data_IF_663367605329
#
_entry.id   IF_663367605329
#
_cell.length_a   1.000
_cell.length_b   1.000
_cell.length_c   1.000
_cell.angle_alpha   90.00
_cell.angle_beta   90.00
_cell.angle_gamma   90.00
#
_symmetry.space_group_name_H-M   'P 1'
#
loop_
_entity.id
_entity.type
_entity.pdbx_description
1 polymer ?
#
# COMPACT_ATOMS: atom_id res chain seq x y z
N UNK A 1 -16.77 29.39 1.03
CA UNK A 1 -17.82 27.82 0.78
C UNK A 1 -18.92 28.38 1.66
N UNK A 2 -19.02 28.70 2.84
CA UNK A 2 -20.11 28.98 3.35
C UNK A 2 -21.20 30.32 2.80
N UNK A 3 -20.47 30.93 2.21
CA UNK A 3 -21.22 32.33 1.65
C UNK A 3 -21.78 31.37 0.28
N UNK A 4 -20.79 30.25 -0.49
CA UNK A 4 -21.36 30.12 -1.72
C UNK A 4 -22.38 29.00 -1.17
N UNK A 5 -22.69 28.43 -0.62
CA UNK A 5 -23.42 27.39 0.13
C UNK A 5 -24.78 28.09 0.41
N UNK A 6 -24.81 29.15 1.23
CA UNK A 6 -25.97 30.26 1.43
C UNK A 6 -26.79 30.84 0.16
N UNK A 7 -26.02 31.05 -1.17
CA UNK A 7 -25.84 31.71 -2.14
C UNK A 7 -26.73 30.20 -3.46
N UNK A 8 -25.98 29.46 -3.12
CA UNK A 8 -26.86 27.93 -3.69
C UNK A 8 -27.84 27.53 -3.21
N UNK A 9 -28.19 27.51 -1.91
CA UNK A 9 -29.76 27.23 -1.68
C UNK A 9 -30.78 28.21 -1.72
N UNK A 10 -29.94 29.99 -1.66
CA UNK A 10 -30.87 30.86 -2.20
C UNK A 10 -31.75 30.76 -3.85
N UNK A 11 -30.38 30.37 -4.08
CA UNK A 11 -30.70 29.91 -5.47
C UNK A 11 -31.44 28.52 -5.92
N UNK A 12 -32.25 27.89 -4.92
CA UNK A 12 -32.43 26.80 -5.36
C UNK A 12 -31.73 25.45 -6.36
N UNK A 13 -30.27 25.75 -5.93
CA UNK A 13 -29.67 24.59 -6.62
C UNK A 13 -29.00 23.44 -5.89
N UNK A 14 -29.10 23.84 -4.92
CA UNK A 14 -28.82 22.97 -3.67
C UNK A 14 -29.74 22.74 -2.38
N UNK A 15 -30.32 21.61 -2.02
CA UNK A 15 -31.21 21.87 -0.71
C UNK A 15 -30.50 20.66 0.43
N UNK A 16 -30.74 22.06 1.59
CA UNK A 16 -30.50 21.94 3.56
C UNK A 16 -31.16 19.99 3.48
N UNK A 17 -30.14 18.70 3.66
CA UNK A 17 -30.83 17.54 4.70
C UNK A 17 -30.71 17.63 5.57
N UNK A 18 -31.29 17.44 6.99
CA UNK A 18 -31.13 17.59 8.21
C UNK A 18 -31.11 16.12 8.60
N UNK A 19 -30.25 15.47 9.29
CA UNK A 19 -29.86 14.60 9.95
C UNK A 19 -31.03 14.52 11.03
N UNK A 20 -31.46 12.94 11.05
CA UNK A 20 -32.39 12.65 12.21
C UNK A 20 -31.43 12.10 13.09
N UNK A 21 -30.50 12.64 13.88
CA UNK A 21 -29.64 11.49 14.45
C UNK A 21 -29.28 12.72 16.23
N UNK A 22 -30.00 12.35 17.28
CA UNK A 22 -29.80 13.26 18.28
C UNK A 22 -28.87 13.43 19.16
N UNK A 23 -27.50 13.44 18.40
CA UNK A 23 -26.23 13.94 19.21
C UNK A 23 -25.84 15.28 18.84
N UNK A 24 -25.47 15.98 19.43
CA UNK A 24 -24.87 17.67 19.91
C UNK A 24 -23.84 17.59 18.58
N UNK A 25 -24.19 18.15 17.84
CA UNK A 25 -23.26 18.47 16.20
C UNK A 25 -23.91 18.23 15.23
N UNK A 26 -24.44 18.05 14.66
CA UNK A 26 -25.23 18.34 14.06
C UNK A 26 -24.54 18.92 12.56
N UNK A 27 -23.91 17.95 11.72
CA UNK A 27 -22.99 18.24 10.29
C UNK A 27 -24.50 18.45 9.33
N UNK A 28 -24.64 19.91 8.84
CA UNK A 28 -25.06 19.81 8.03
C UNK A 28 -24.99 19.74 6.39
N UNK A 29 -25.98 18.66 6.12
CA UNK A 29 -25.80 17.56 4.57
C UNK A 29 -26.45 18.98 3.84
N UNK A 30 -25.55 18.90 2.17
CA UNK A 30 -26.62 19.56 0.89
C UNK A 30 -26.59 18.58 -0.03
N UNK A 31 -27.94 19.04 -0.83
CA UNK A 31 -28.05 17.85 -2.06
C UNK A 31 -27.92 18.78 -3.12
N UNK A 32 -27.97 18.74 -4.02
CA UNK A 32 -27.40 19.37 -5.79
C UNK A 32 -29.07 19.07 -5.85
N UNK A 33 -29.93 20.49 -6.07
CA UNK A 33 -31.17 20.09 -6.58
C UNK A 33 -31.14 19.79 -8.14
N UNK A 34 -31.64 18.93 -8.87
CA UNK A 34 -31.72 19.19 -9.92
C UNK A 34 -32.94 19.70 -10.73
N UNK A 35 -32.44 19.94 -11.70
CA UNK A 35 -33.59 21.27 -12.59
C UNK A 35 -34.46 20.48 -12.42
N UNK A 36 -35.41 21.46 -12.04
CA UNK A 36 -37.46 21.16 -12.00
C UNK A 36 -37.80 20.38 -12.80
N UNK A 37 -38.34 19.00 -12.08
CA UNK A 37 -39.59 18.31 -12.53
C UNK A 37 -39.56 17.51 -11.26
N UNK A 38 -40.79 17.72 -10.82
CA UNK A 38 -41.66 17.17 -9.70
C UNK A 38 -41.95 15.54 -9.79
N UNK A 39 -41.10 14.48 -9.57
CA UNK A 39 -41.79 13.12 -9.48
C UNK A 39 -40.67 12.37 -8.53
N UNK A 40 -40.99 11.92 -8.17
CA UNK A 40 -40.10 10.97 -6.77
C UNK A 40 -39.29 9.90 -7.32
N UNK A 41 -38.64 10.14 -8.22
CA UNK A 41 -37.44 9.11 -8.66
C UNK A 41 -36.36 9.99 -8.67
N UNK A 42 -35.31 9.26 -7.51
CA UNK A 42 -34.23 9.72 -7.26
C UNK A 42 -33.01 9.62 -8.89
N UNK A 43 -32.48 10.72 -9.37
CA UNK A 43 -31.97 10.91 -10.41
C UNK A 43 -30.94 9.84 -11.01
N UNK A 44 -31.05 9.00 -11.43
CA UNK A 44 -29.82 8.11 -11.42
C UNK A 44 -28.55 8.70 -12.17
N UNK A 45 -28.78 9.84 -12.53
CA UNK A 45 -27.22 10.56 -12.89
C UNK A 45 -26.36 10.78 -11.74
N UNK A 46 -27.00 11.00 -10.80
CA UNK A 46 -26.42 11.48 -9.74
C UNK A 46 -25.97 10.58 -8.64
N UNK A 47 -25.80 9.16 -8.89
CA UNK A 47 -25.76 7.62 -8.62
C UNK A 47 -24.30 7.44 -8.77
N UNK A 48 -23.62 7.19 -7.88
CA UNK A 48 -21.96 6.82 -8.42
C UNK A 48 -21.80 5.28 -7.57
N UNK A 49 -21.30 3.96 -8.19
CA UNK A 49 -21.05 2.69 -7.67
C UNK A 49 -19.82 3.53 -7.16
N UNK A 50 -19.35 2.19 -6.15
CA UNK A 50 -18.48 2.59 -5.43
C UNK A 50 -18.46 1.14 -4.29
N UNK A 51 -17.53 1.16 -3.77
CA UNK A 51 -16.58 0.27 -2.81
C UNK A 51 -16.40 0.69 -1.12
N UNK A 52 -17.06 0.12 -0.42
CA UNK A 52 -17.17 0.69 1.19
C UNK A 52 -15.54 0.28 1.69
N UNK A 53 -14.57 1.40 1.97
CA UNK A 53 -13.28 0.95 2.59
C UNK A 53 -13.62 1.10 4.28
N UNK A 54 -13.18 0.44 5.30
CA UNK A 54 -12.70 0.95 6.48
C UNK A 54 -11.03 1.27 6.34
N UNK A 55 -11.10 2.24 7.20
CA UNK A 55 -9.92 3.30 7.45
C UNK A 55 -9.65 3.42 8.58
N UNK A 56 -9.18 2.45 9.76
CA UNK A 56 -9.27 2.34 11.44
C UNK A 56 -10.11 2.99 11.92
N UNK A 57 -10.44 4.28 12.52
CA UNK A 57 -11.48 4.94 12.45
C UNK A 57 -12.64 5.39 11.95
N UNK A 58 -12.14 6.06 10.74
CA UNK A 58 -13.21 5.98 9.71
C UNK A 58 -13.70 5.70 8.53
N UNK A 59 -15.01 5.01 8.30
CA UNK A 59 -15.52 4.84 6.57
C UNK A 59 -15.75 5.73 5.92
N UNK A 60 -15.31 5.23 4.45
CA UNK A 60 -14.87 5.79 3.02
C UNK A 60 -16.02 4.81 2.07
N UNK A 61 -16.31 5.57 0.84
CA UNK A 61 -16.13 5.04 -0.47
C UNK A 61 -15.36 5.69 -1.29
N UNK A 62 -15.15 4.71 -2.20
CA UNK A 62 -13.95 4.63 -2.77
C UNK A 62 -14.71 4.94 -4.10
N UNK A 63 -14.89 5.89 -5.40
CA UNK A 63 -15.99 5.37 -6.13
C UNK A 63 -14.96 6.09 -7.50
N UNK A 64 -15.57 5.98 -8.43
CA UNK A 64 -15.20 6.94 -10.12
C UNK A 64 -16.21 7.68 -10.47
N UNK A 65 -15.15 8.87 -10.72
CA UNK A 65 -15.80 10.10 -11.05
C UNK A 65 -16.33 10.07 -12.30
N UNK A 66 -16.71 10.92 -12.79
CA UNK A 66 -17.33 11.28 -14.02
C UNK A 66 -16.32 10.80 -15.35
N UNK A 67 -15.11 11.85 -14.97
CA UNK A 67 -14.09 12.09 -15.85
C UNK A 67 -12.56 10.50 -15.97
N UNK A 68 -13.67 9.66 -14.74
CA UNK A 68 -12.76 8.75 -14.80
C UNK A 68 -11.37 8.80 -13.40
N UNK A 69 -11.17 9.34 -12.47
CA UNK A 69 -10.64 9.29 -11.57
C UNK A 69 -11.10 8.87 -10.77
N UNK A 70 -10.26 8.24 -9.58
CA UNK A 70 -10.55 7.67 -7.96
C UNK A 70 -10.65 8.46 -7.12
N UNK A 71 -11.92 8.56 -6.66
CA UNK A 71 -12.36 9.66 -5.48
C UNK A 71 -12.23 8.81 -4.07
N UNK A 72 -12.43 9.56 -3.02
CA UNK A 72 -13.09 8.84 -2.22
C UNK A 72 -13.88 9.78 -1.12
N UNK A 73 -15.00 9.52 -0.66
CA UNK A 73 -15.87 10.72 0.07
C UNK A 73 -16.57 9.72 1.38
N UNK A 74 -16.21 10.79 2.57
CA UNK A 74 -16.31 9.98 4.04
C UNK A 74 -17.82 9.24 4.25
N UNK A 75 -18.50 8.13 4.47
CA UNK A 75 -19.36 7.84 4.66
C UNK A 75 -20.24 8.48 5.64
N UNK A 76 -21.86 8.90 5.40
CA UNK A 76 -22.54 9.39 5.87
C UNK A 76 -23.33 8.34 6.54
N UNK A 77 -23.49 8.54 7.59
CA UNK A 77 -24.50 8.09 8.64
C UNK A 77 -25.88 6.78 7.64
N UNK A 78 -25.09 5.83 7.50
CA UNK A 78 -25.81 4.48 6.82
C UNK A 78 -26.85 3.72 7.89
N UNK A 79 -28.32 3.23 7.36
CA UNK A 79 -28.99 2.65 8.34
C UNK A 79 -28.52 1.08 8.16
N UNK A 80 -27.91 1.03 6.80
CA UNK A 80 -27.83 -0.06 6.39
C UNK A 80 -26.41 -1.06 6.77
N UNK A 81 -26.24 -1.74 7.38
CA UNK A 81 -25.12 -2.82 8.00
C UNK A 81 -24.04 -2.98 6.79
N UNK A 82 -23.01 -2.24 6.95
CA UNK A 82 -21.75 -2.30 5.63
C UNK A 82 -20.73 -2.98 6.34
N UNK A 83 -20.07 -3.58 5.25
CA UNK A 83 -19.26 -4.39 5.78
C UNK A 83 -17.89 -3.88 4.71
N UNK A 84 -16.44 -4.12 4.65
CA UNK A 84 -15.47 -3.90 4.16
C UNK A 84 -15.48 -4.10 3.07
N UNK A 85 -15.50 -4.04 1.88
CA UNK A 85 -15.69 -4.25 0.89
C UNK A 85 -16.67 -4.54 -0.38
N UNK A 86 -17.79 -4.02 0.49
CA UNK A 86 -19.29 -4.08 -0.38
C UNK A 86 -18.91 -2.96 -1.14
N UNK A 87 -19.71 -3.23 -2.39
CA UNK A 87 -19.78 -2.83 -3.50
C UNK A 87 -21.31 -2.18 -3.38
N UNK A 88 -21.44 -0.63 -3.42
CA UNK A 88 -22.82 -0.09 -3.18
C UNK A 88 -22.84 1.15 -4.16
N UNK A 89 -24.47 0.82 -4.15
CA UNK A 89 -24.67 2.83 -4.99
C UNK A 89 -24.96 3.57 -3.91
N UNK A 90 -23.82 4.89 -4.03
CA UNK A 90 -24.17 5.86 -3.23
C UNK A 90 -24.57 7.14 -4.14
N UNK A 91 -25.21 8.15 -3.27
CA UNK A 91 -25.06 9.26 -3.53
C UNK A 91 -24.18 10.90 -2.98
N UNK A 92 -23.40 11.37 -3.72
CA UNK A 92 -22.10 12.26 -3.39
C UNK A 92 -23.32 13.42 -2.45
N UNK A 93 -22.92 13.98 -1.06
CA UNK A 93 -23.56 14.92 -0.62
C UNK A 93 -22.16 15.95 0.06
N UNK A 94 -22.87 17.67 -0.09
CA UNK A 94 -21.79 18.09 0.00
C UNK A 94 -22.05 18.86 1.98
N UNK A 95 -20.84 18.49 2.73
CA UNK A 95 -20.83 18.30 3.63
C UNK A 95 -20.00 20.27 4.19
N UNK A 96 -20.77 21.08 4.69
CA UNK A 96 -19.76 22.49 5.62
C UNK A 96 -18.39 22.04 6.28
N UNK A 97 -18.54 20.92 6.68
CA UNK A 97 -17.07 20.64 7.72
C UNK A 97 -16.22 19.69 6.49
N UNK A 98 -16.48 19.19 5.83
CA UNK A 98 -15.67 17.50 5.45
C UNK A 98 -15.33 17.66 4.05
N UNK A 99 -16.14 17.58 3.07
CA UNK A 99 -16.28 18.18 1.64
C UNK A 99 -17.28 17.20 1.14
N UNK A 100 -16.95 16.40 0.50
CA UNK A 100 -17.98 15.38 -0.13
C UNK A 100 -18.32 13.99 1.16
N UNK A 101 -19.12 13.56 1.45
CA UNK A 101 -20.18 12.40 2.03
C UNK A 101 -21.05 11.80 1.32
N UNK A 102 -20.08 10.23 0.92
CA UNK A 102 -21.43 9.61 0.60
C UNK A 102 -22.51 8.75 1.01
N UNK A 103 -23.45 9.14 0.63
CA UNK A 103 -25.14 7.97 1.76
C UNK A 103 -25.18 7.67 0.37
N UNK A 104 -25.21 6.14 1.39
CA UNK A 104 -25.21 4.45 0.48
C UNK A 104 -27.15 4.37 0.16
N UNK A 105 -27.51 3.74 -1.11
CA UNK A 105 -28.69 3.89 -1.27
C UNK A 105 -29.04 2.44 -1.47
N UNK A 106 -27.93 2.01 -2.17
CA UNK A 106 -27.96 0.39 -1.59
C UNK A 106 -26.90 -0.61 -1.61
N UNK A 107 -27.19 -1.47 -1.38
CA UNK A 107 -25.44 -2.77 -1.48
C UNK A 107 -26.15 -3.18 -3.00
N UNK A 108 -25.34 -3.07 -3.92
CA UNK A 108 -25.19 -4.12 -5.08
C UNK A 108 -24.65 -5.17 -4.78
N UNK A 109 -23.73 -5.11 -3.98
CA UNK A 109 -22.72 -6.73 -3.96
C UNK A 109 -22.32 -6.71 -2.45
N UNK A 110 -22.44 -7.47 -1.92
CA UNK A 110 -21.55 -7.97 -0.43
C UNK A 110 -20.19 -8.50 -1.13
N UNK A 111 -19.25 -7.73 0.25
CA UNK A 111 -18.00 -8.60 0.20
C UNK A 111 -18.33 -10.54 0.25
N UNK A 112 -17.42 -10.74 -0.62
CA UNK A 112 -17.86 -12.51 -0.36
C UNK A 112 -16.50 -12.30 0.37
N UNK A 113 -15.71 -11.82 0.64
CA UNK A 113 -14.26 -12.00 1.91
C UNK A 113 -14.55 -13.18 2.95
N UNK A 114 -14.36 -13.91 3.25
CA UNK A 114 -14.30 -14.13 4.39
C UNK A 114 -13.55 -13.02 5.79
N UNK A 115 -14.41 -13.18 6.67
CA UNK A 115 -14.22 -12.31 7.66
C UNK A 115 -13.54 -13.15 9.16
N UNK A 116 -12.38 -12.61 9.50
CA UNK A 116 -11.48 -12.88 10.86
C UNK A 116 -12.56 -12.04 11.78
N UNK A 117 -12.71 -13.18 12.95
CA UNK A 117 -13.63 -13.32 13.41
C UNK A 117 -13.11 -13.33 15.14
N UNK A 118 -12.93 -12.22 15.91
CA UNK A 118 -12.48 -12.52 17.85
C UNK A 118 -14.10 -13.19 18.33
N UNK A 119 -13.91 -14.10 18.82
CA UNK A 119 -15.41 -14.80 19.91
C UNK A 119 -14.96 -14.11 21.15
N UNK A 120 -16.05 -13.08 21.25
CA UNK A 120 -16.26 -12.21 22.68
C UNK A 120 -17.11 -12.98 23.87
N UNK A 121 -17.72 -14.22 23.61
CA UNK A 121 -18.32 -14.85 24.62
C UNK A 121 -19.61 -15.36 23.86
N UNK A 122 -20.57 -16.36 25.02
CA UNK A 122 -21.66 -17.46 24.74
C UNK A 122 -22.76 -15.99 25.11
N UNK A 123 -23.47 -16.03 24.48
CA UNK A 123 -25.00 -15.29 24.69
C UNK A 123 -25.53 -16.48 26.17
N UNK A 124 -25.65 -15.72 27.24
CA UNK A 124 -26.25 -16.18 28.99
C UNK A 124 -27.67 -16.17 29.10
N UNK A 125 -28.06 -15.99 27.87
CA UNK A 125 -29.90 -15.68 27.97
C UNK A 125 -30.44 -17.20 27.73
N UNK A 126 -30.39 -18.11 28.82
CA UNK A 126 -31.58 -19.36 28.87
C UNK A 126 -31.78 -20.06 27.86
N UNK A 127 -32.01 -21.39 27.72
CA UNK A 127 -32.83 -22.56 27.06
C UNK A 127 -32.66 -22.55 25.32
N UNK A 128 -31.90 -21.67 24.48
CA UNK A 128 -31.79 -21.37 23.25
C UNK A 128 -30.52 -21.96 22.91
N UNK A 129 -29.91 -22.75 21.59
CA UNK A 129 -28.76 -23.15 21.11
C UNK A 129 -27.53 -22.64 21.39
N UNK A 130 -26.43 -23.07 22.12
CA UNK A 130 -25.40 -22.49 22.00
C UNK A 130 -24.72 -21.37 21.09
N UNK A 131 -25.16 -20.11 21.05
CA UNK A 131 -24.41 -19.20 20.24
C UNK A 131 -23.42 -18.78 20.86
N UNK A 132 -22.66 -18.00 19.43
CA UNK A 132 -21.36 -17.15 20.42
C UNK A 132 -20.94 -15.92 19.33
N UNK A 133 -20.97 -15.12 20.18
CA UNK A 133 -21.15 -13.38 19.30
C UNK A 133 -19.37 -13.61 19.02
N UNK A 134 -19.08 -13.09 18.34
CA UNK A 134 -17.68 -12.13 17.28
C UNK A 134 -17.67 -10.96 17.39
N UNK A 135 -16.85 -10.60 17.09
CA UNK A 135 -16.65 -8.89 16.78
C UNK A 135 -15.28 -8.89 15.58
N UNK A 136 -15.46 -7.99 14.59
CA UNK A 136 -14.57 -8.28 13.59
C UNK A 136 -13.15 -8.09 14.01
N UNK A 137 -12.04 -9.05 14.16
CA UNK A 137 -10.82 -8.75 14.77
C UNK A 137 -9.82 -7.89 13.87
N UNK A 138 -10.40 -7.12 12.98
CA UNK A 138 -9.61 -5.80 12.40
C UNK A 138 -10.13 -4.38 13.24
N UNK A 139 -11.12 -4.14 13.27
CA UNK A 139 -11.92 -2.94 13.47
C UNK A 139 -13.16 -3.23 14.25
N UNK A 140 -13.76 -4.28 15.07
CA UNK A 140 -14.28 -3.84 16.58
C UNK A 140 -15.12 -3.27 16.15
N UNK A 141 -16.11 -3.50 14.90
CA UNK A 141 -17.01 -2.23 14.47
C UNK A 141 -18.30 -3.34 14.43
N UNK A 142 -18.51 -4.05 14.30
CA UNK A 142 -19.77 -5.46 13.75
C UNK A 142 -20.06 -6.18 14.74
N UNK A 143 -21.13 -6.52 14.85
CA UNK A 143 -21.36 -7.73 15.87
C UNK A 143 -21.82 -8.95 14.90
N UNK A 144 -21.08 -10.19 15.16
CA UNK A 144 -21.64 -11.43 14.65
C UNK A 144 -22.08 -12.80 15.13
N UNK A 145 -23.29 -12.91 14.61
CA UNK A 145 -23.35 -14.48 15.86
C UNK A 145 -23.09 -15.18 14.80
N UNK A 146 -21.81 -16.10 15.72
CA UNK A 146 -21.00 -16.89 14.97
C UNK A 146 -21.96 -18.09 15.21
N UNK A 147 -22.29 -18.91 14.18
CA UNK A 147 -22.64 -20.10 14.12
C UNK A 147 -21.68 -21.60 14.32
N UNK A 148 -21.89 -22.40 15.18
CA UNK A 148 -20.91 -23.43 15.30
C UNK A 148 -21.08 -24.64 14.43
N UNK A 149 -20.04 -25.38 13.82
CA UNK A 149 -20.06 -26.15 12.81
C UNK A 149 -19.20 -27.37 13.49
N UNK A 150 -19.84 -28.61 13.81
CA UNK A 150 -19.59 -29.58 14.27
C UNK A 150 -17.90 -30.05 13.40
N UNK A 151 -17.29 -29.40 11.69
CA UNK A 151 -16.16 -29.88 11.54
C UNK A 151 -14.83 -29.03 12.07
N UNK A 152 -15.18 -28.39 12.83
CA UNK A 152 -14.22 -27.19 13.43
C UNK A 152 -13.74 -27.19 15.32
N UNK A 153 -14.80 -27.81 15.38
CA UNK A 153 -14.30 -28.46 17.06
C UNK A 153 -15.15 -27.08 18.03
N UNK A 154 -15.11 -27.10 18.81
CA UNK A 154 -15.91 -26.32 20.02
C UNK A 154 -14.84 -25.02 20.01
N UNK A 155 -15.15 -23.72 19.92
CA UNK A 155 -15.28 -22.41 20.48
C UNK A 155 -15.39 -22.40 21.80
N UNK A 156 -13.67 -21.35 21.66
CA UNK A 156 -13.91 -20.62 23.18
C UNK A 156 -13.72 -18.92 23.59
N UNK A 157 -13.63 -18.18 24.25
CA UNK A 157 -13.63 -16.93 24.08
C UNK A 157 -12.16 -16.42 23.70
N UNK A 158 -11.84 -15.08 23.10
CA UNK A 158 -10.71 -15.03 22.43
C UNK A 158 -10.49 -15.85 21.27
N UNK A 159 -11.18 -16.96 21.33
CA UNK A 159 -10.51 -17.60 19.79
C UNK A 159 -10.75 -16.61 18.12
N UNK A 160 -10.24 -17.00 17.63
CA UNK A 160 -9.87 -16.18 16.27
C UNK A 160 -11.09 -17.16 15.06
N UNK A 161 -11.56 -16.48 14.82
CA UNK A 161 -12.77 -17.47 13.61
C UNK A 161 -12.32 -17.03 12.16
N UNK A 162 -12.10 -17.46 11.00
CA UNK A 162 -12.49 -17.12 10.16
C UNK A 162 -13.57 -17.31 9.57
N UNK A 163 -14.66 -16.47 9.43
CA UNK A 163 -15.95 -16.81 8.56
C UNK A 163 -16.87 -16.58 7.79
N UNK A 164 -17.30 -17.24 6.61
CA UNK A 164 -18.11 -16.37 6.08
C UNK A 164 -19.52 -15.77 6.51
N UNK A 165 -19.60 -14.97 5.70
CA UNK A 165 -21.05 -13.91 6.54
C UNK A 165 -22.22 -14.89 5.50
N UNK A 166 -23.35 -15.01 6.31
CA UNK A 166 -24.79 -15.67 5.54
C UNK A 166 -25.58 -14.98 5.74
N UNK A 167 -26.02 -14.11 6.59
CA UNK A 167 -27.17 -13.35 6.50
C UNK A 167 -27.05 -12.03 8.04
N UNK A 168 -27.86 -10.99 6.88
CA UNK A 168 -28.14 -9.36 8.13
C UNK A 168 -29.53 -9.75 8.49
N UNK A 169 -29.34 -9.34 9.67
CA UNK A 169 -30.75 -9.50 10.65
C UNK A 169 -30.68 -8.10 11.47
N UNK A 170 -31.99 -7.76 11.71
CA UNK A 170 -32.25 -6.94 12.41
C UNK A 170 -32.41 -7.42 13.57
N UNK A 171 -32.18 -6.41 14.85
CA UNK A 171 -32.21 -7.00 15.98
C UNK A 171 -32.75 -5.74 16.76
N UNK A 172 -33.01 -5.81 18.17
CA UNK A 172 -33.84 -5.59 19.14
C UNK A 172 -32.81 -4.68 20.01
N UNK A 173 -31.47 -5.28 20.13
CA UNK A 173 -30.46 -4.21 19.97
C UNK A 173 -29.27 -3.65 19.17
N UNK A 174 -29.73 -3.58 18.12
CA UNK A 174 -28.90 -3.35 16.61
C UNK A 174 -28.59 -4.29 15.55
N UNK A 175 -28.60 -3.99 14.12
CA UNK A 175 -28.79 -5.14 13.49
C UNK A 175 -27.36 -5.74 13.68
N UNK A 176 -27.47 -7.22 12.95
CA UNK A 176 -26.17 -7.89 13.15
C UNK A 176 -26.24 -8.97 11.83
N UNK A 177 -24.49 -9.45 12.35
CA UNK A 177 -24.70 -10.56 10.64
C UNK A 177 -24.75 -11.82 11.47
N UNK A 178 -25.52 -12.92 10.85
CA UNK A 178 -24.72 -14.07 11.33
C UNK A 178 -23.53 -14.99 10.16
N UNK A 179 -23.09 -15.51 10.50
CA UNK A 179 -21.79 -16.03 10.43
C UNK A 179 -21.33 -17.56 10.89
N UNK A 180 -20.64 -18.00 9.49
CA UNK A 180 -20.51 -19.40 9.35
C UNK A 180 -19.21 -19.62 9.36
N UNK A 181 -18.23 -20.68 10.49
CA UNK A 181 -17.06 -21.08 10.81
C UNK A 181 -16.81 -21.62 9.07
N UNK A 182 -15.72 -21.04 8.85
CA UNK A 182 -14.72 -21.69 7.90
C UNK A 182 -13.88 -22.45 8.27
N UNK A 183 -13.00 -21.89 9.12
CA UNK A 183 -11.41 -22.25 10.03
C UNK A 183 -11.85 -21.97 11.71
N UNK A 184 -11.05 -22.10 12.39
CA UNK A 184 -10.10 -21.90 13.45
C UNK A 184 -8.58 -21.43 13.40
N UNK A 185 -8.56 -19.91 13.32
CA UNK A 185 -7.16 -19.39 13.47
C UNK A 185 -6.11 -19.97 14.87
N UNK A 186 -5.23 -20.19 14.53
CA UNK A 186 -4.18 -20.71 15.65
C UNK A 186 -4.03 -19.12 16.81
N UNK A 187 -3.68 -19.66 17.91
CA UNK A 187 -3.21 -18.80 19.26
C UNK A 187 -2.78 -17.54 19.12
N UNK A 188 -3.80 -16.78 19.66
CA UNK A 188 -3.53 -15.29 19.38
C UNK A 188 -2.43 -14.81 20.22
N UNK A 189 -0.81 -14.94 20.61
CA UNK A 189 0.09 -14.66 21.33
C UNK A 189 0.99 -14.53 20.64
N UNK A 190 1.14 -14.87 19.11
CA UNK A 190 2.28 -14.56 18.23
C UNK A 190 2.25 -13.55 17.29
N UNK A 191 3.31 -12.97 17.13
CA UNK A 191 3.31 -12.07 15.82
C UNK A 191 2.94 -12.41 14.84
N UNK A 192 3.42 -13.21 13.87
CA UNK A 192 3.04 -14.53 12.70
C UNK A 192 1.66 -14.29 12.87
N UNK A 193 0.64 -14.61 13.80
CA UNK A 193 -0.77 -14.44 14.34
C UNK A 193 -1.47 -13.17 13.93
N UNK A 194 -0.78 -12.16 14.45
CA UNK A 194 -1.58 -11.05 13.88
C UNK A 194 -1.11 -10.78 12.35
N UNK A 195 -0.13 -11.19 12.41
CA UNK A 195 0.08 -11.23 10.50
C UNK A 195 -1.13 -11.45 9.82
N UNK A 196 -1.00 -12.90 10.28
CA UNK A 196 -1.89 -13.72 9.47
C UNK A 196 -3.63 -12.61 9.60
N UNK A 197 -3.24 -12.60 10.78
CA UNK A 197 -4.86 -11.74 10.61
C UNK A 197 -5.15 -10.18 9.80
N UNK A 198 -4.23 -9.60 9.66
CA UNK A 198 -4.07 -8.18 8.79
C UNK A 198 -4.27 -8.83 7.64
N UNK A 199 -3.55 -9.78 7.06
CA UNK A 199 -3.17 -10.77 5.63
C UNK A 199 -4.61 -10.85 4.99
N UNK A 200 -5.39 -11.39 6.27
CA UNK A 200 -7.00 -12.19 6.32
C UNK A 200 -7.70 -11.20 5.71
N UNK A 201 -7.24 -9.71 6.80
CA UNK A 201 -8.14 -9.07 6.42
C UNK A 201 -8.30 -7.73 5.61
N UNK A 202 -6.92 -7.79 5.27
CA UNK A 202 -6.56 -6.96 4.07
C UNK A 202 -6.72 -7.33 2.50
N UNK A 203 -6.82 -9.40 2.78
CA UNK A 203 -7.03 -9.23 1.41
C UNK A 203 -5.60 -9.39 0.59
N UNK A 204 -4.25 -9.80 1.58
CA UNK A 204 -3.40 -9.88 0.95
C UNK A 204 -3.49 -10.71 0.23
N UNK A 205 -2.58 -10.50 -1.21
CA UNK A 205 -2.66 -11.60 -1.95
C UNK A 205 -1.76 -12.75 -1.62
N UNK A 206 -2.33 -13.96 -1.79
CA UNK A 206 -1.68 -15.60 -1.37
C UNK A 206 -0.63 -16.07 -2.45
N UNK A 207 -0.77 -17.55 -2.80
CA UNK A 207 0.56 -18.01 -3.52
C UNK A 207 0.29 -17.29 -5.04
N UNK A 208 1.77 -17.07 -5.54
CA UNK A 208 1.40 -16.89 -7.25
C UNK A 208 0.86 -18.02 -7.83
N UNK A 209 0.18 -17.56 -8.64
CA UNK A 209 -0.25 -18.68 -10.21
C UNK A 209 0.63 -19.73 -10.22
N UNK A 210 0.30 -20.79 -10.86
CA UNK A 210 1.05 -21.91 -11.12
C UNK A 210 1.57 -21.82 -12.66
N UNK A 211 1.38 -20.70 -13.26
CA UNK A 211 1.69 -20.14 -14.73
C UNK A 211 2.51 -19.55 -14.12
N UNK A 212 2.38 -18.20 -13.68
CA UNK A 212 3.46 -17.14 -12.91
C UNK A 212 4.70 -17.90 -12.15
N UNK A 213 4.98 -18.77 -11.54
CA UNK A 213 5.82 -19.44 -11.01
C UNK A 213 6.69 -20.06 -12.21
N UNK A 214 6.00 -21.00 -12.99
CA UNK A 214 6.32 -21.53 -13.82
C UNK A 214 7.36 -21.03 -15.16
N UNK A 215 6.42 -19.74 -14.97
CA UNK A 215 7.06 -18.57 -16.20
C UNK A 215 8.16 -18.17 -15.11
N UNK A 216 8.55 -17.35 -14.01
CA UNK A 216 9.84 -17.17 -13.25
C UNK A 216 10.64 -17.96 -13.22
N UNK A 217 10.40 -19.55 -13.05
CA UNK A 217 11.56 -20.10 -13.03
C UNK A 217 12.83 -20.15 -14.22
N UNK A 218 12.05 -19.70 -15.43
CA UNK A 218 12.26 -19.87 -16.92
C UNK A 218 12.93 -18.44 -17.18
N UNK A 219 13.16 -18.01 -16.29
CA UNK A 219 13.46 -16.98 -16.78
C UNK A 219 15.35 -16.49 -16.14
N UNK A 220 16.05 -16.15 -16.79
CA UNK A 220 17.59 -16.06 -16.50
C UNK A 220 18.36 -15.13 -17.59
N UNK A 221 19.08 -14.26 -16.94
CA UNK A 221 19.98 -13.59 -17.75
C UNK A 221 21.00 -13.99 -18.87
N UNK A 222 20.79 -13.68 -20.10
CA UNK A 222 21.69 -14.17 -21.20
C UNK A 222 22.55 -13.09 -21.86
N UNK A 223 23.94 -13.92 -22.37
CA UNK A 223 25.04 -12.82 -23.01
C UNK A 223 24.33 -12.35 -23.88
N UNK A 224 23.17 -12.55 -24.55
CA UNK A 224 22.94 -11.39 -25.48
C UNK A 224 21.65 -10.12 -25.04
N UNK A 225 21.83 -10.28 -23.77
CA UNK A 225 20.37 -9.08 -23.40
C UNK A 225 21.65 -8.27 -22.79
N UNK A 226 22.65 -8.28 -23.01
CA UNK A 226 24.17 -7.13 -22.54
C UNK A 226 23.88 -5.91 -23.79
N UNK A 227 23.52 -7.17 -25.09
CA UNK A 227 24.02 -6.04 -26.60
C UNK A 227 23.09 -4.99 -26.13
N UNK A 228 24.04 -3.71 -27.17
CA UNK A 228 23.45 -2.65 -26.92
C UNK A 228 23.01 -1.60 -25.71
N UNK A 229 23.58 -2.68 -24.38
CA UNK A 229 23.34 -2.01 -22.73
C UNK A 229 24.68 -1.28 -22.75
N UNK A 230 24.57 0.13 -22.46
CA UNK A 230 25.79 0.97 -21.56
C UNK A 230 26.34 0.10 -20.64
N UNK A 231 27.76 0.08 -20.44
CA UNK A 231 28.39 -1.04 -19.43
C UNK A 231 28.72 0.39 -18.51
N UNK A 232 28.12 -0.41 -17.55
CA UNK A 232 28.60 0.67 -16.05
C UNK A 232 28.76 -0.74 -15.24
N UNK A 233 29.71 -1.10 -15.50
CA UNK A 233 30.48 -2.47 -14.47
C UNK A 233 31.75 -1.64 -13.80
N UNK A 234 32.41 -0.70 -14.60
CA UNK A 234 33.33 -0.21 -13.79
C UNK A 234 33.35 0.85 -12.71
N UNK A 235 31.85 1.43 -12.69
CA UNK A 235 31.39 2.55 -12.04
C UNK A 235 31.30 2.16 -10.35
N UNK A 236 31.68 3.05 -9.69
CA UNK A 236 31.12 2.72 -8.37
C UNK A 236 29.83 2.61 -7.75
N UNK A 237 29.07 2.02 -8.80
CA UNK A 237 27.74 1.45 -7.94
C UNK A 237 27.37 0.92 -6.81
N UNK A 238 26.89 1.49 -5.99
CA UNK A 238 26.18 0.29 -4.52
C UNK A 238 25.08 0.60 -4.24
N UNK A 239 24.08 -0.45 -3.48
CA UNK A 239 23.23 -0.11 -2.93
C UNK A 239 23.47 -0.07 -1.44
N UNK A 240 21.92 1.02 -0.81
CA UNK A 240 21.94 1.58 0.50
C UNK A 240 20.46 0.93 0.88
N UNK A 241 20.33 -0.31 1.97
CA UNK A 241 19.42 -0.47 1.90
C UNK A 241 19.19 -1.27 3.54
N UNK A 242 17.85 -1.44 4.17
CA UNK A 242 17.99 -2.00 5.18
C UNK A 242 18.05 -3.17 5.85
N UNK A 243 18.78 -3.64 6.60
CA UNK A 243 19.91 -5.22 7.14
C UNK A 243 19.24 -6.29 6.77
N UNK A 244 17.67 -6.01 6.72
CA UNK A 244 17.08 -7.34 6.37
C UNK A 244 16.46 -7.60 4.98
N UNK A 245 16.53 -6.62 3.84
CA UNK A 245 15.95 -6.29 2.79
C UNK A 245 17.55 -7.11 1.93
N UNK A 246 16.34 -7.78 0.83
CA UNK A 246 17.06 -8.82 -0.22
C UNK A 246 16.79 -8.25 -1.38
N UNK A 247 15.91 -7.30 -1.98
CA UNK A 247 15.43 -6.76 -2.88
C UNK A 247 16.02 -5.36 -3.33
N UNK A 248 17.19 -5.43 -3.66
CA UNK A 248 18.25 -4.35 -3.92
C UNK A 248 17.58 -3.52 -5.05
N UNK A 249 16.59 -2.57 -5.38
CA UNK A 249 16.20 -2.36 -6.72
C UNK A 249 16.98 -1.11 -7.59
N UNK A 250 17.58 -0.40 -6.55
CA UNK A 250 18.77 0.58 -6.85
C UNK A 250 19.69 0.54 -6.64
N UNK A 251 20.46 1.42 -7.42
CA UNK A 251 22.53 1.81 -7.13
C UNK A 251 22.22 3.42 -7.08
N UNK A 252 23.80 3.86 -6.42
CA UNK A 252 23.82 5.11 -6.96
C UNK A 252 25.70 5.08 -6.81
N UNK A 253 26.21 6.52 -7.60
CA UNK A 253 26.81 6.44 -7.56
C UNK A 253 27.02 7.99 -7.45
N UNK A 254 27.98 9.05 -6.92
CA UNK A 254 28.16 10.27 -7.20
C UNK A 254 29.58 10.50 -7.53
N UNK A 255 30.12 11.49 -8.32
CA UNK A 255 31.51 11.80 -8.84
C UNK A 255 31.38 13.18 -8.85
N UNK A 256 32.47 13.88 -8.70
CA UNK A 256 33.03 15.34 -8.64
C UNK A 256 33.23 15.62 -10.11
N UNK A 257 32.63 16.45 -10.65
CA UNK A 257 33.15 17.66 -12.01
C UNK A 257 33.24 18.67 -11.91
N UNK A 258 34.10 19.51 -12.84
CA UNK A 258 34.25 20.78 -13.22
C UNK A 258 33.18 21.43 -12.64
N UNK A 259 31.67 21.27 -13.02
CA UNK A 259 30.90 22.11 -13.05
C UNK A 259 30.17 21.87 -11.59
N UNK A 260 30.17 20.80 -10.93
CA UNK A 260 29.46 20.30 -9.77
C UNK A 260 29.57 18.68 -9.65
N UNK A 261 28.59 17.90 -9.86
CA UNK A 261 28.17 16.81 -9.82
C UNK A 261 27.70 16.21 -10.59
N UNK A 262 28.42 14.87 -11.12
CA UNK A 262 27.60 13.83 -11.46
C UNK A 262 26.97 12.84 -10.26
N UNK A 263 25.72 12.71 -10.60
CA UNK A 263 24.74 11.43 -9.71
C UNK A 263 24.19 10.41 -10.82
N UNK A 264 24.87 9.21 -10.75
CA UNK A 264 24.51 8.17 -11.42
C UNK A 264 23.60 7.65 -10.71
N UNK A 265 22.20 6.78 -11.41
CA UNK A 265 21.24 6.02 -10.38
C UNK A 265 21.19 5.22 -11.48
N UNK A 266 21.23 3.78 -11.13
CA UNK A 266 20.31 2.81 -11.50
C UNK A 266 19.88 1.58 -10.83
N UNK A 267 18.67 1.34 -11.98
CA UNK A 267 17.14 0.90 -11.45
C UNK A 267 17.78 -0.19 -11.72
N UNK A 268 16.94 -1.81 -11.26
CA UNK A 268 16.73 -2.67 -12.09
C UNK A 268 15.91 -2.47 -12.92
N UNK A 269 16.03 -3.25 -14.07
CA UNK A 269 15.34 -3.29 -15.58
C UNK A 269 14.48 -4.54 -15.06
N UNK A 270 13.30 -4.50 -14.27
CA UNK A 270 12.12 -5.35 -14.27
C UNK A 270 11.58 -5.70 -15.77
N UNK A 271 10.94 -4.81 -16.00
CA UNK A 271 10.27 -4.39 -18.23
C UNK A 271 11.30 -5.35 -18.96
N UNK A 272 12.41 -5.72 -18.64
CA UNK A 272 13.35 -6.60 -19.35
C UNK A 272 12.87 -8.10 -18.79
N UNK A 273 11.81 -8.48 -17.66
CA UNK A 273 12.28 -9.89 -17.37
C UNK A 273 10.32 -10.42 -17.50
N UNK A 274 9.77 -8.76 -17.45
CA UNK A 274 8.18 -8.95 -16.88
C UNK A 274 7.73 -8.03 -18.00
N UNK A 275 7.01 -8.94 -19.19
CA UNK A 275 6.37 -8.09 -19.96
C UNK A 275 4.81 -7.99 -19.60
N UNK A 276 4.61 -7.40 -20.56
CA UNK A 276 3.35 -6.51 -20.56
C UNK A 276 2.47 -7.77 -21.35
N UNK A 277 1.03 -8.72 -20.30
CA UNK A 277 0.06 -9.46 -20.79
C UNK A 277 0.88 -10.80 -20.44
N UNK A 278 2.50 -10.93 -19.85
CA UNK A 278 2.44 -12.29 -19.74
C UNK A 278 1.91 -12.58 -18.31
N UNK A 279 2.13 -13.98 -17.55
CA UNK A 279 1.75 -14.02 -16.55
C UNK A 279 2.18 -13.50 -15.26
N UNK A 280 3.82 -12.78 -15.41
CA UNK A 280 3.99 -12.70 -14.35
C UNK A 280 3.50 -10.79 -14.22
N UNK A 281 3.17 -10.10 -15.44
CA UNK A 281 2.69 -8.88 -15.42
C UNK A 281 1.25 -9.10 -14.81
N UNK A 282 0.35 -10.25 -15.14
CA UNK A 282 -1.12 -10.01 -15.23
C UNK A 282 -1.06 -10.71 -13.10
N UNK A 283 -0.03 -10.96 -12.75
CA UNK A 283 0.08 -11.34 -11.70
C UNK A 283 0.45 -10.45 -10.94
N UNK A 284 1.64 -9.44 -11.09
CA UNK A 284 1.86 -8.21 -10.11
C UNK A 284 0.58 -7.09 -10.41
N UNK A 285 -0.10 -6.79 -11.59
CA UNK A 285 -1.05 -6.02 -11.47
C UNK A 285 -2.36 -6.51 -10.48
N UNK A 286 -2.77 -8.07 -10.16
CA UNK A 286 -3.50 -8.13 -9.54
C UNK A 286 -3.26 -7.31 -7.91
N UNK A 287 -1.67 -7.68 -7.80
CA UNK A 287 -0.78 -7.82 -6.30
C UNK A 287 -0.81 -6.29 -6.13
N UNK A 288 -0.49 -5.40 -7.19
CA UNK A 288 -0.39 -4.08 -6.96
C UNK A 288 1.16 -3.81 -6.14
N UNK A 289 1.55 -4.00 -5.25
CA UNK A 289 2.65 -3.98 -4.73
C UNK A 289 3.13 -4.98 -3.25
N UNK A 290 4.39 -4.64 -3.03
CA UNK A 290 4.89 -5.31 -2.28
C UNK A 290 3.86 -5.88 -0.65
N UNK A 291 3.88 -6.22 0.28
CA UNK A 291 3.31 -6.13 1.03
C UNK A 291 5.04 -6.54 2.75
N UNK A 292 4.86 -5.78 2.98
CA UNK A 292 6.30 -5.67 3.95
C UNK A 292 5.70 -6.38 5.40
N UNK A 293 5.64 -7.06 6.19
CA UNK A 293 5.01 -7.51 7.64
C UNK A 293 6.54 -8.08 8.98
N UNK A 294 6.31 -7.56 10.28
CA UNK A 294 7.31 -7.83 10.88
C UNK A 294 8.13 -9.35 10.85
N UNK A 295 7.44 -10.45 10.25
CA UNK A 295 7.86 -11.93 10.05
C UNK A 295 8.43 -12.03 8.58
N UNK A 296 7.35 -11.56 7.66
CA UNK A 296 7.12 -11.80 5.86
C UNK A 296 6.96 -11.35 5.41
N UNK A 297 7.16 -11.29 4.05
CA UNK A 297 7.22 -10.50 2.81
C UNK A 297 6.18 -10.53 1.88
N UNK A 298 5.22 -10.92 1.52
CA UNK A 298 4.25 -10.79 0.68
C UNK A 298 4.73 -9.94 -1.18
N UNK A 299 5.69 -10.47 -1.53
CA UNK A 299 5.88 -9.51 -2.67
C UNK A 299 4.88 -9.75 -4.03
N UNK A 300 5.13 -8.89 -4.21
CA UNK A 300 4.93 -8.28 -6.13
C UNK A 300 5.00 -8.96 -6.80
N UNK A 301 6.25 -9.79 -7.10
CA UNK A 301 6.70 -10.31 -8.16
C UNK A 301 7.72 -11.71 -7.45
N UNK A 302 7.45 -12.79 -7.98
CA UNK A 302 8.05 -13.81 -7.26
C UNK A 302 9.60 -13.63 -6.99
N UNK A 303 10.03 -14.24 -5.48
CA UNK A 303 11.74 -14.00 -5.19
C UNK A 303 12.69 -14.39 -5.64
N UNK A 304 12.20 -15.07 -7.42
CA UNK A 304 12.90 -15.93 -7.97
C UNK A 304 13.77 -14.03 -9.30
N UNK A 305 13.01 -13.23 -9.09
CA UNK A 305 12.79 -12.23 -10.00
C UNK A 305 13.87 -10.92 -8.56
N UNK A 306 12.88 -10.69 -7.90
CA UNK A 306 12.82 -9.76 -7.20
C UNK A 306 13.87 -9.72 -5.87
N UNK A 307 14.46 -11.09 -5.41
CA UNK A 307 15.25 -11.21 -4.73
C UNK A 307 16.62 -11.88 -5.42
N UNK A 308 16.69 -12.10 -6.82
CA UNK A 308 17.50 -13.02 -7.83
C UNK A 308 17.81 -11.68 -8.94
N UNK A 309 17.30 -11.80 -9.94
CA UNK A 309 17.33 -11.86 -11.47
C UNK A 309 17.11 -10.20 -11.46
N UNK A 310 16.78 -9.49 -11.00
CA UNK A 310 16.32 -8.38 -10.50
C UNK A 310 17.21 -7.20 -9.38
N UNK A 311 17.61 -8.08 -8.32
CA UNK A 311 17.96 -7.47 -7.24
C UNK A 311 19.60 -7.37 -7.24
N UNK A 312 19.95 -5.83 -7.34
CA UNK A 312 21.33 -5.45 -7.62
C UNK A 312 22.29 -5.77 -6.54
N UNK A 313 22.40 -7.42 -6.55
CA UNK A 313 23.51 -8.38 -5.63
C UNK A 313 24.92 -7.88 -6.27
N UNK A 314 25.87 -7.89 -4.68
CA UNK A 314 27.00 -7.56 -5.40
C UNK A 314 27.81 -8.45 -6.31
N UNK A 315 28.83 -8.01 -6.83
CA UNK A 315 29.51 -8.56 -7.72
C UNK A 315 29.11 -9.49 -8.78
N UNK A 316 27.68 -9.16 -9.14
CA UNK A 316 26.64 -10.07 -10.67
C UNK A 316 26.75 -8.57 -11.39
N UNK A 317 26.86 -8.96 -12.39
CA UNK A 317 26.09 -8.01 -13.09
C UNK A 317 24.55 -8.82 -13.97
N UNK A 318 24.04 -7.60 -13.86
CA UNK A 318 22.61 -7.01 -13.59
C UNK A 318 21.70 -5.80 -14.57
N UNK A 319 20.97 -6.31 -15.06
CA UNK A 319 20.60 -5.43 -16.37
C UNK A 319 19.61 -4.24 -15.16
N UNK A 320 19.69 -2.68 -16.05
CA UNK A 320 19.30 -1.74 -15.10
C UNK A 320 19.04 -0.79 -16.51
N UNK A 321 18.07 0.43 -15.80
CA UNK A 321 18.09 1.50 -16.20
C UNK A 321 18.86 2.39 -15.84
N UNK A 322 19.65 3.25 -16.61
CA UNK A 322 20.39 4.09 -15.34
C UNK A 322 20.09 5.48 -15.86
N UNK A 323 20.03 6.38 -15.03
CA UNK A 323 20.36 7.45 -15.07
C UNK A 323 21.55 8.08 -14.51
N UNK A 324 21.96 9.31 -15.77
CA UNK A 324 23.21 10.14 -15.45
C UNK A 324 22.42 11.32 -15.36
N UNK A 325 22.75 12.46 -14.24
CA UNK A 325 22.17 13.62 -13.42
C UNK A 325 23.78 14.35 -13.42
N UNK A 326 23.56 15.19 -14.32
CA UNK A 326 24.66 16.52 -13.94
C UNK A 326 23.92 17.77 -13.11
N UNK A 327 24.69 18.19 -12.10
CA UNK A 327 23.68 18.82 -11.17
C UNK A 327 25.08 20.38 -10.87
N UNK A 328 24.62 21.10 -10.82
CA UNK A 328 25.61 22.21 -10.71
C UNK A 328 26.38 22.75 -8.83
N UNK A 329 26.91 23.42 -9.10
CA UNK A 329 27.79 23.53 -7.36
C UNK A 329 26.33 24.03 -6.19
N UNK A 330 25.13 24.69 -6.90
CA UNK A 330 24.43 25.13 -6.09
C UNK A 330 23.37 23.98 -6.62
N UNK A 331 23.25 22.90 -6.76
CA UNK A 331 22.48 21.98 -6.76
C UNK A 331 21.38 22.07 -8.14
N UNK A 332 21.22 22.73 -9.06
CA UNK A 332 20.02 22.81 -10.44
C UNK A 332 20.75 21.74 -10.88
N UNK A 333 19.49 21.26 -11.51
CA UNK A 333 19.64 19.89 -12.76
C UNK A 333 20.45 20.79 -14.08
N UNK A 334 21.41 20.45 -14.11
CA UNK A 334 21.91 21.01 -15.90
C UNK A 334 21.04 20.16 -16.70
N UNK A 335 21.84 18.86 -16.47
CA UNK A 335 21.24 18.04 -17.72
C UNK A 335 21.16 16.38 -17.18
N UNK A 336 19.93 15.72 -17.79
CA UNK A 336 19.09 14.49 -17.50
C UNK A 336 19.84 13.34 -18.71
N UNK A 337 20.25 12.39 -18.43
CA UNK A 337 20.30 10.85 -19.30
C UNK A 337 19.22 10.04 -18.93
N UNK A 338 18.73 9.15 -19.86
CA UNK A 338 18.44 8.03 -19.44
C UNK A 338 19.23 6.68 -20.91
N UNK A 339 19.39 5.47 -20.47
CA UNK A 339 19.65 4.63 -20.84
C UNK A 339 19.84 3.32 -20.26
N UNK A 340 19.17 1.90 -21.04
CA UNK A 340 19.14 0.64 -20.55
C UNK A 340 20.92 0.11 -20.69
N UNK A 341 20.93 -0.12 -19.25
CA UNK A 341 22.66 -0.26 -19.12
C UNK A 341 23.04 -1.88 -18.14
N UNK A 342 23.95 -2.29 -18.36
CA UNK A 342 24.87 -3.20 -17.86
C UNK A 342 25.41 -3.01 -16.42
N UNK A 343 25.21 -2.98 -15.42
CA UNK A 343 26.17 -2.59 -13.76
C UNK A 343 26.68 -3.58 -13.10
N UNK A 344 27.41 -3.69 -11.98
CA UNK A 344 27.82 -4.44 -11.09
C UNK A 344 27.76 -3.68 -10.08
N UNK A 345 27.17 -4.01 -9.18
CA UNK A 345 27.20 -3.47 -7.74
C UNK A 345 28.33 -3.84 -6.96
N UNK A 346 29.44 -3.08 -6.85
CA UNK A 346 30.92 -3.19 -6.28
C UNK A 346 30.46 -2.89 -4.01
N UNK A 347 29.59 -2.82 -3.58
CA UNK A 347 28.79 -3.25 -2.42
C UNK A 347 27.66 -3.12 -1.87
N UNK A 348 27.14 -3.99 -1.28
CA UNK A 348 25.68 -3.95 -0.43
C UNK A 348 26.13 -3.12 1.06
N UNK A 349 25.47 -2.08 1.23
CA UNK A 349 25.72 -1.38 2.84
C UNK A 349 24.07 -1.89 3.53
N UNK A 350 23.89 -1.31 4.13
CA UNK A 350 22.97 -0.93 5.07
C UNK A 350 23.26 0.48 5.46
N UNK A 351 22.01 0.82 6.11
CA UNK A 351 22.10 2.36 6.35
C UNK A 351 22.82 2.42 7.34
N UNK A 352 23.06 2.19 8.72
CA UNK A 352 24.00 1.89 9.57
C UNK A 352 25.69 1.77 8.65
N UNK A 353 25.94 0.88 7.73
CA UNK A 353 27.34 0.70 7.31
C UNK A 353 27.83 1.97 6.77
N UNK A 354 26.47 2.61 5.89
CA UNK A 354 26.79 4.14 4.90
C UNK A 354 27.35 4.64 6.00
N UNK A 355 26.16 5.16 6.90
CA UNK A 355 26.50 6.20 8.20
C UNK A 355 27.62 5.66 8.83
N UNK A 356 28.27 4.81 9.39
CA UNK A 356 29.42 4.51 9.71
C UNK A 356 30.92 4.72 9.06
N UNK A 357 30.65 4.86 7.73
CA UNK A 357 32.04 5.22 6.84
C UNK A 357 32.30 6.27 6.88
N UNK A 358 30.95 6.95 6.12
CA UNK A 358 30.92 8.56 5.96
C UNK A 358 31.47 9.54 7.27
N UNK A 359 31.20 8.84 8.76
CA UNK A 359 31.63 9.45 9.84
C UNK A 359 32.64 8.96 10.41
N UNK A 360 33.45 7.72 9.71
CA UNK A 360 34.16 7.27 10.34
C UNK A 360 34.21 6.61 11.87
N UNK A 361 32.86 5.65 12.38
CA UNK A 361 32.44 5.53 13.31
C UNK A 361 33.00 4.27 13.75
N UNK A 362 33.35 3.31 12.95
CA UNK A 362 33.54 2.06 13.36
C UNK A 362 34.49 1.44 12.14
N UNK A 363 35.91 0.68 12.69
CA UNK A 363 37.08 0.56 12.38
C UNK A 363 36.64 -0.83 11.03
N UNK A 364 35.73 -2.04 11.88
CA UNK A 364 35.38 -3.38 11.56
C UNK A 364 34.70 -2.60 10.05
N UNK A 365 33.97 -1.91 10.19
CA UNK A 365 33.04 -1.19 8.76
C UNK A 365 33.56 -0.90 8.05
N UNK A 366 34.91 0.23 7.99
CA UNK A 366 35.58 0.58 7.53
C UNK A 366 36.56 -0.17 6.92
N UNK A 367 36.90 -1.51 7.56
CA UNK A 367 37.99 -2.83 6.93
C UNK A 367 37.21 -3.58 6.07
N UNK A 368 35.79 -3.57 6.44
CA UNK A 368 34.88 -4.40 5.19
C UNK A 368 34.97 -3.79 3.92
N UNK A 369 34.55 -2.89 3.90
CA UNK A 369 34.92 -1.85 2.71
C UNK A 369 36.02 -1.03 2.04
N UNK A 370 37.00 -1.32 2.47
CA UNK A 370 38.10 -1.13 1.86
C UNK A 370 38.23 -1.27 0.14
N UNK A 371 38.99 -0.85 -0.77
CA UNK A 371 38.83 -0.78 -1.50
C UNK A 371 39.43 -1.99 -2.31
N UNK A 372 40.28 -3.02 -1.33
CA UNK A 372 40.76 -4.13 -2.20
C UNK A 372 39.82 -4.65 -1.66
N UNK A 373 38.63 -5.07 -1.53
CA UNK A 373 37.17 -5.85 -0.84
C UNK A 373 36.40 -5.05 -1.86
N UNK A 374 36.20 -4.07 -2.61
CA UNK A 374 35.18 -3.58 -3.44
C UNK A 374 35.76 -2.84 -5.20
N UNK A 375 36.26 -4.17 -5.44
CA UNK A 375 37.16 -3.81 -7.16
C UNK A 375 37.93 -2.65 -6.84
N UNK A 376 38.93 -2.63 -6.04
CA UNK A 376 39.46 -1.14 -6.33
C UNK A 376 38.94 -0.04 -6.05
N UNK A 377 37.45 0.47 -5.63
CA UNK A 377 36.64 1.46 -5.89
C UNK A 377 36.79 2.14 -4.40
N UNK A 378 37.00 3.21 -4.22
CA UNK A 378 37.03 3.88 -2.49
C UNK A 378 35.49 4.43 -2.82
N UNK A 379 34.52 3.64 -2.28
CA UNK A 379 33.11 3.63 -1.42
C UNK A 379 33.11 5.01 -0.16
N UNK A 380 33.90 4.69 0.23
CA UNK A 380 33.92 6.10 1.81
C UNK A 380 33.38 7.64 0.54
N UNK A 381 34.94 7.61 0.26
CA UNK A 381 34.58 9.37 -0.86
C UNK A 381 34.13 9.22 -1.58
N UNK A 382 33.39 8.01 -2.40
CA UNK A 382 32.20 8.52 -2.97
C UNK A 382 30.57 8.52 -1.76
N UNK A 383 30.47 8.03 -1.46
CA UNK A 383 29.51 8.42 -0.16
C UNK A 383 29.25 9.44 0.73
N UNK A 384 31.01 10.11 1.27
CA UNK A 384 31.07 11.50 1.25
C UNK A 384 30.59 12.64 0.48
N UNK A 385 30.51 12.36 -0.63
CA UNK A 385 30.32 13.10 -1.89
C UNK A 385 29.06 13.24 -2.36
N UNK A 386 28.56 11.63 -2.13
CA UNK A 386 26.70 11.27 -1.93
C UNK A 386 26.21 12.10 -0.74
N UNK A 387 26.26 12.54 0.42
CA UNK A 387 26.26 13.65 1.13
C UNK A 387 26.50 14.91 0.99
N UNK A 388 27.65 15.20 0.86
CA UNK A 388 27.48 16.82 0.44
C UNK A 388 26.12 16.86 -0.63
N UNK A 389 26.51 16.06 -1.77
CA UNK A 389 25.27 16.60 -3.03
C UNK A 389 24.09 16.17 -1.98
N UNK A 390 23.43 15.30 -1.28
CA UNK A 390 22.12 15.42 -0.37
C UNK A 390 22.25 16.68 0.75
N UNK A 391 23.36 17.32 1.06
CA UNK A 391 22.98 18.56 2.10
C UNK A 391 22.93 19.80 1.10
N UNK A 392 23.56 19.49 0.23
CA UNK A 392 23.38 20.82 -0.85
C UNK A 392 21.74 20.66 -1.43
N UNK A 393 21.29 19.94 -1.82
CA UNK A 393 20.09 19.81 -2.36
C UNK A 393 18.47 20.06 -1.52
N UNK A 394 18.98 19.43 -0.32
CA UNK A 394 18.41 19.73 1.15
C UNK A 394 17.68 21.12 1.48
N UNK A 395 18.98 22.39 0.70
CA UNK A 395 18.77 23.53 1.10
C UNK A 395 18.06 24.41 0.37
N UNK A 396 17.58 23.97 -0.58
CA UNK A 396 17.09 24.78 -2.06
C UNK A 396 15.23 24.67 -1.59
N UNK A 397 15.19 23.74 -0.62
CA UNK A 397 13.47 23.26 -0.42
C UNK A 397 13.12 22.63 -1.24
N UNK A 398 13.72 21.60 -2.33
CA UNK A 398 13.62 20.60 -3.11
C UNK A 398 13.14 19.36 -2.43
N UNK A 399 11.87 19.09 -2.47
CA UNK A 399 12.21 17.66 -2.24
C UNK A 399 12.72 16.17 -2.41
N UNK A 400 13.69 16.21 -1.86
CA UNK A 400 14.68 15.38 -1.90
C UNK A 400 14.58 13.90 -1.06
N UNK A 401 14.48 12.98 -1.69
CA UNK A 401 14.24 11.53 -0.98
C UNK A 401 15.26 10.75 -0.10
N UNK A 402 16.08 11.14 0.88
CA UNK A 402 17.00 9.93 1.27
C UNK A 402 16.11 9.27 2.19
N UNK A 403 16.39 7.77 2.27
CA UNK A 403 15.69 6.82 3.09
C UNK A 403 16.48 7.27 4.35
N UNK A 404 15.54 7.77 5.14
CA UNK A 404 15.99 7.86 6.92
C UNK A 404 15.04 6.76 7.34
N UNK A 405 16.06 6.69 8.82
CA UNK A 405 15.90 5.46 9.35
C UNK A 405 14.06 4.78 9.94
N UNK A 406 14.28 3.52 10.11
CA UNK A 406 12.58 2.83 10.18
C UNK A 406 11.76 3.72 11.32
N UNK A 407 11.96 5.00 12.10
CA UNK A 407 11.14 6.03 13.18
C UNK A 407 10.83 7.35 11.74
N UNK A 408 11.48 7.66 11.05
CA UNK A 408 11.43 8.71 9.94
C UNK A 408 10.48 8.40 8.43
N UNK A 409 9.88 7.70 8.22
CA UNK A 409 9.95 7.49 6.75
C UNK A 409 9.40 8.23 6.16
N UNK A 410 10.40 9.70 5.71
CA UNK A 410 9.77 10.69 4.88
C UNK A 410 10.01 10.14 3.65
N UNK A 411 8.51 9.98 2.97
CA UNK A 411 7.84 9.42 1.61
C UNK A 411 8.20 10.96 0.69
N UNK A 412 8.89 11.22 0.40
CA UNK A 412 8.65 12.37 -0.41
C UNK A 412 8.39 12.29 -1.47
N UNK A 413 7.71 13.40 -2.47
CA UNK A 413 7.16 13.56 -4.26
C UNK A 413 8.49 14.84 -4.60
N UNK A 414 8.62 14.29 -5.88
CA UNK A 414 8.83 15.26 -6.57
C UNK A 414 7.74 16.13 -7.64
#
# INVERSE_FOLDING_TARGET
LNTLLAELVEDRQVEEIHSSSKSKGKALLYRAVAGKKASASVDETALHEGYVLFNGKSKVVRYTTSDGRIATAKLANSRALLLDGDKVVCELLISKKEGFAAAVHRIVARSITPVALRIVGRDKKGKQKKQWWGVDAGSRRCNFLVRENSAFGRLYPEDIVLCRITEEKEGNEGDYFTAEVIRVVDSPMSIKFHERLVRLNHLAPGEFPSKARLHASKLAQRSEDLQGRRDLRDIALVTIDGADARDFDDAICVTRTDCGYLLQVAIADVSHYVRQGDPLDEAALKRGNSWYFPTSVVPMLPFALSNDLCSLVPHKDRLVVSADIHIDSQGHVLKTSFAPAVMRSKARLTYDEARDLVHEMDEATSEKFAPEKCEGCDIRSMLQLALELAELLKQEDKPIYVAVNEDDVCMGYA
#
